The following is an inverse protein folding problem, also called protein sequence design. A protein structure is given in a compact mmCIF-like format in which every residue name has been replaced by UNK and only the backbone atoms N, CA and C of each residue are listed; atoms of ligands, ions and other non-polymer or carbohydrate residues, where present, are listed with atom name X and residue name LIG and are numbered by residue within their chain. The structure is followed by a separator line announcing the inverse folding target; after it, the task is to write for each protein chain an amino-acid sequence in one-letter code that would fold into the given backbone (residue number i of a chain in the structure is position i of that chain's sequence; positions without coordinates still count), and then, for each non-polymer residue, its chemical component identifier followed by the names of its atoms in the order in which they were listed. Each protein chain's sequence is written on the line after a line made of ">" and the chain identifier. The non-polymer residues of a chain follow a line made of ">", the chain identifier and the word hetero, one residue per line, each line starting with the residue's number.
data_IF_497515302242
#
_entry.id   IF_497515302242
#
_cell.length_a   1.000
_cell.length_b   1.000
_cell.length_c   1.000
_cell.angle_alpha   90.00
_cell.angle_beta   90.00
_cell.angle_gamma   90.00
#
_symmetry.space_group_name_H-M   'P 1'
#
loop_
_entity.id
_entity.type
_entity.pdbx_description
1 polymer ?
#
# COMPACT_ATOMS: atom_id res chain seq x y z
N UNK A 1 -13.83 9.96 26.25
CA UNK A 1 -13.00 10.43 26.21
C UNK A 1 -13.17 9.81 24.37
N UNK A 2 -13.85 10.73 23.52
CA UNK A 2 -14.24 10.61 22.26
C UNK A 2 -12.94 10.97 20.99
N UNK A 3 -12.58 8.97 20.85
CA UNK A 3 -11.53 9.01 20.23
C UNK A 3 -12.16 9.30 18.80
N UNK A 4 -10.88 10.55 18.60
CA UNK A 4 -11.53 11.04 16.98
C UNK A 4 -11.25 10.10 15.91
N UNK A 5 -12.46 9.96 15.25
CA UNK A 5 -11.87 9.11 14.00
C UNK A 5 -11.50 10.08 13.04
N UNK A 6 -10.11 8.95 12.62
CA UNK A 6 -9.11 9.90 11.48
C UNK A 6 -9.85 9.46 10.14
N UNK A 7 -10.67 10.53 9.22
CA UNK A 7 -11.68 10.22 8.18
C UNK A 7 -10.39 9.66 7.44
N UNK A 8 -9.24 9.60 6.87
CA UNK A 8 -8.30 8.64 6.76
C UNK A 8 -8.43 6.77 6.76
N UNK A 9 -8.89 6.55 7.94
CA UNK A 9 -9.08 5.30 8.53
C UNK A 9 -10.03 4.93 8.12
N UNK A 10 -11.27 5.59 8.22
CA UNK A 10 -13.09 5.53 8.09
C UNK A 10 -12.99 5.31 6.26
N UNK A 11 -12.34 6.10 5.19
CA UNK A 11 -12.20 6.01 3.67
C UNK A 11 -11.43 4.70 3.58
N UNK A 12 -10.52 4.46 4.26
CA UNK A 12 -9.67 3.42 3.76
C UNK A 12 -10.38 1.85 4.19
N UNK A 13 -11.10 1.66 5.33
CA UNK A 13 -11.99 0.49 5.82
C UNK A 13 -12.92 0.35 4.27
N UNK A 14 -13.80 1.48 3.93
CA UNK A 14 -14.93 1.59 2.87
C UNK A 14 -14.22 0.60 1.79
N UNK A 15 -12.54 1.11 1.69
CA UNK A 15 -12.27 0.65 0.03
C UNK A 15 -11.82 -0.54 0.76
N UNK A 16 -11.10 -0.86 1.69
CA UNK A 16 -10.89 -2.52 2.03
C UNK A 16 -12.53 -3.24 1.60
N UNK A 17 -13.06 -3.02 2.50
CA UNK A 17 -14.82 -3.29 2.14
C UNK A 17 -15.32 -3.45 0.91
N UNK A 18 -15.05 -2.50 -0.01
CA UNK A 18 -15.24 -3.09 -1.21
C UNK A 18 -14.27 -3.72 -2.21
N UNK A 19 -13.07 -4.02 -2.07
CA UNK A 19 -12.01 -4.65 -1.98
C UNK A 19 -12.90 -6.37 -2.00
N UNK A 20 -13.02 -6.12 -0.65
CA UNK A 20 -13.22 -8.22 -0.58
C UNK A 20 -14.88 -8.47 -1.06
N UNK A 21 -15.94 -7.32 -1.12
CA UNK A 21 -17.25 -7.59 -1.65
C UNK A 21 -16.65 -8.05 -3.50
N UNK A 22 -16.07 -7.79 -4.08
CA UNK A 22 -15.62 -7.61 -5.58
C UNK A 22 -14.88 -8.88 -5.65
N UNK A 23 -13.92 -8.94 -5.11
CA UNK A 23 -12.59 -9.76 -4.85
C UNK A 23 -12.59 -11.38 -4.05
N UNK A 24 -13.23 -11.03 -3.09
CA UNK A 24 -13.43 -12.38 -2.43
C UNK A 24 -14.68 -13.01 -1.95
N UNK A 25 -15.48 -12.19 -2.06
CA UNK A 25 -17.37 -12.51 -1.92
C UNK A 25 -17.57 -13.42 -3.01
N UNK A 26 -17.04 -13.70 -4.36
CA UNK A 26 -17.26 -14.96 -5.07
C UNK A 26 -16.69 -16.02 -5.30
N UNK A 27 -15.47 -16.28 -4.11
CA UNK A 27 -14.78 -17.61 -3.83
C UNK A 27 -14.85 -17.89 -2.27
N UNK A 28 -15.67 -17.47 -1.52
CA UNK A 28 -16.11 -18.05 -0.42
C UNK A 28 -17.16 -17.99 -0.02
N UNK A 29 -17.63 -19.51 0.68
CA UNK A 29 -19.09 -19.23 1.23
C UNK A 29 -19.55 -17.79 1.77
N UNK A 30 -20.57 -17.73 2.15
CA UNK A 30 -20.92 -16.50 3.25
C UNK A 30 -20.61 -16.12 4.47
N UNK A 31 -20.29 -17.58 5.24
CA UNK A 31 -19.50 -17.44 6.73
C UNK A 31 -18.14 -17.28 6.48
N UNK A 32 -17.39 -17.56 5.94
CA UNK A 32 -16.03 -17.48 5.28
C UNK A 32 -15.83 -15.80 5.19
N UNK A 33 -16.74 -15.73 4.33
CA UNK A 33 -16.57 -13.96 3.73
C UNK A 33 -16.86 -12.75 4.90
N UNK A 34 -17.86 -13.29 5.70
CA UNK A 34 -17.67 -12.38 6.57
C UNK A 34 -16.66 -12.32 7.47
N UNK A 35 -16.03 -13.75 8.08
CA UNK A 35 -15.00 -13.40 8.79
C UNK A 35 -13.92 -13.19 8.34
N UNK A 36 -13.30 -13.06 6.84
CA UNK A 36 -12.28 -12.62 6.34
C UNK A 36 -12.08 -11.03 6.77
N UNK A 37 -13.56 -10.39 6.14
CA UNK A 37 -13.95 -9.26 6.09
C UNK A 37 -13.42 -8.51 7.37
N UNK A 38 -14.37 -9.30 8.35
CA UNK A 38 -14.33 -8.69 9.45
C UNK A 38 -12.95 -8.67 10.07
N UNK A 39 -11.77 -9.68 9.47
CA UNK A 39 -10.83 -9.55 9.93
C UNK A 39 -9.53 -8.56 9.83
N UNK A 40 -10.01 -8.25 7.82
CA UNK A 40 -8.94 -7.12 7.51
C UNK A 40 -9.49 -6.15 7.99
N UNK A 41 -10.97 -5.33 8.44
CA UNK A 41 -11.54 -4.37 8.87
C UNK A 41 -10.84 -4.69 10.32
N UNK A 42 -10.47 -5.41 10.94
CA UNK A 42 -10.66 -5.47 12.82
C UNK A 42 -8.60 -5.18 12.39
N UNK A 43 -7.93 -5.44 11.58
CA UNK A 43 -6.42 -5.24 11.47
C UNK A 43 -6.41 -3.67 11.18
N UNK A 44 -7.16 -3.01 10.58
CA UNK A 44 -7.31 -1.48 10.35
C UNK A 44 -7.57 -1.07 11.30
N UNK A 45 -8.73 -0.94 12.09
CA UNK A 45 -9.20 -0.32 13.52
C UNK A 45 -7.82 -0.58 14.24
N UNK A 46 -7.65 -1.76 14.85
CA UNK A 46 -6.57 -2.02 15.83
C UNK A 46 -5.13 -1.51 14.88
N UNK A 47 -5.06 -0.85 13.79
CA UNK A 47 -3.67 -0.52 13.00
C UNK A 47 -2.29 -1.93 13.53
N UNK A 48 -2.71 -2.91 13.65
CA UNK A 48 -2.25 -3.87 13.53
C UNK A 48 -2.11 -5.25 12.33
N UNK A 49 -0.82 -5.48 12.15
CA UNK A 49 -0.52 -6.50 11.06
C UNK A 49 -0.87 -7.83 10.90
N UNK A 50 -1.37 -8.20 9.85
CA UNK A 50 -1.99 -9.81 9.83
C UNK A 50 -0.38 -10.48 10.30
N UNK A 51 -0.60 -11.51 10.28
CA UNK A 51 0.08 -12.78 10.51
C UNK A 51 1.09 -12.71 9.22
N UNK A 52 2.45 -12.68 9.82
CA UNK A 52 3.49 -12.95 8.84
C UNK A 52 4.83 -14.10 9.02
N UNK A 53 4.54 -14.73 7.99
CA UNK A 53 5.81 -15.74 7.95
C UNK A 53 6.94 -15.71 6.62
N UNK A 54 7.77 -15.68 7.16
CA UNK A 54 9.06 -15.34 6.77
C UNK A 54 8.92 -13.87 5.92
N UNK A 55 8.05 -13.32 6.29
CA UNK A 55 8.08 -11.54 6.00
C UNK A 55 7.28 -11.85 4.86
N UNK A 56 6.64 -12.30 4.70
CA UNK A 56 5.09 -13.08 4.13
C UNK A 56 3.81 -13.05 4.44
N UNK A 57 2.72 -12.57 4.27
CA UNK A 57 1.38 -13.15 5.07
C UNK A 57 0.99 -14.65 5.23
N UNK A 58 0.92 -15.15 6.41
CA UNK A 58 1.02 -16.40 6.78
C UNK A 58 -0.55 -16.44 6.49
N UNK A 59 -1.13 -17.25 5.51
CA UNK A 59 -2.20 -17.65 4.60
C UNK A 59 -2.92 -18.95 5.61
N UNK A 60 -1.81 -19.27 6.35
CA UNK A 60 -2.15 -20.42 7.11
C UNK A 60 -2.98 -20.31 8.35
N UNK A 61 -2.11 -19.45 9.14
CA UNK A 61 -2.21 -18.90 10.37
C UNK A 61 -3.79 -17.88 10.30
N UNK A 62 -4.04 -17.08 9.33
CA UNK A 62 -5.02 -16.76 8.88
C UNK A 62 -6.13 -17.39 8.86
N UNK A 63 -6.19 -18.68 8.19
CA UNK A 63 -7.08 -19.75 8.43
C UNK A 63 -7.87 -20.09 9.04
N UNK A 64 -6.75 -20.24 10.00
CA UNK A 64 -7.34 -21.14 11.00
C UNK A 64 -7.90 -20.00 12.60
N UNK A 65 -7.25 -18.77 12.29
CA UNK A 65 -7.89 -17.16 12.88
C UNK A 65 -9.19 -16.95 12.60
N UNK A 66 -9.70 -17.35 11.00
CA UNK A 66 -11.18 -17.13 10.37
C UNK A 66 -11.86 -18.36 10.42
N UNK A 67 -11.41 -19.68 10.77
CA UNK A 67 -11.81 -21.13 10.88
C UNK A 67 -12.46 -20.99 9.28
N UNK A 68 -11.44 -20.92 8.12
CA UNK A 68 -12.01 -21.02 6.34
C UNK A 68 -10.58 -22.03 6.22
N UNK A 69 -10.17 -23.03 6.42
CA UNK A 69 -8.40 -23.97 6.15
C UNK A 69 -9.20 -24.36 5.18
N UNK A 70 -10.60 -24.82 4.93
CA UNK A 70 -11.23 -25.77 3.86
C UNK A 70 -10.95 -24.52 2.41
N UNK A 71 -11.47 -23.17 2.67
CA UNK A 71 -11.37 -22.42 1.54
C UNK A 71 -10.26 -21.70 1.25
N UNK A 72 -8.95 -21.99 1.79
CA UNK A 72 -7.63 -21.77 1.64
C UNK A 72 -7.24 -21.40 0.06
N UNK A 73 -8.08 -22.13 -1.33
CA UNK A 73 -7.48 -21.89 -2.66
C UNK A 73 -6.19 -21.36 -3.24
N UNK A 74 -5.41 -21.54 -4.12
CA UNK A 74 -4.42 -20.55 -4.54
C UNK A 74 -5.05 -19.49 -4.89
N UNK A 75 -6.21 -19.89 -5.63
CA UNK A 75 -7.08 -18.40 -6.33
C UNK A 75 -7.28 -17.63 -5.35
N UNK A 76 -8.04 -17.71 -3.97
CA UNK A 76 -8.29 -17.03 -2.63
C UNK A 76 -6.83 -16.27 -2.40
N UNK A 77 -5.72 -17.27 -2.17
CA UNK A 77 -4.53 -16.62 -1.85
C UNK A 77 -4.06 -15.28 -2.86
N UNK A 78 -4.05 -15.80 -3.92
CA UNK A 78 -4.17 -14.51 -5.39
C UNK A 78 -4.70 -13.30 -4.95
N UNK A 79 -6.59 -13.93 -5.35
CA UNK A 79 -7.33 -12.54 -4.90
C UNK A 79 -7.63 -11.78 -3.94
N UNK A 80 -6.67 -12.34 -2.36
CA UNK A 80 -6.62 -11.77 -0.90
C UNK A 80 -5.20 -11.03 -0.86
N UNK A 81 -3.86 -11.39 -1.47
CA UNK A 81 -2.82 -10.85 -1.23
C UNK A 81 -2.84 -9.15 -1.64
N UNK A 82 -3.16 -8.76 -2.46
CA UNK A 82 -3.49 -7.06 -2.86
C UNK A 82 -3.97 -6.32 -1.67
N UNK A 83 -5.01 -7.02 -1.32
CA UNK A 83 -5.57 -6.50 0.12
C UNK A 83 -5.05 -6.47 1.56
N UNK A 84 -4.26 -7.55 1.43
CA UNK A 84 -2.97 -7.41 2.55
C UNK A 84 -2.34 -6.43 2.42
N UNK A 85 -1.50 -6.60 1.23
CA UNK A 85 -0.50 -5.72 1.03
C UNK A 85 -0.78 -3.80 0.89
N UNK A 86 -1.80 -4.17 0.84
CA UNK A 86 -2.37 -2.40 0.94
C UNK A 86 -2.56 -1.94 2.29
N UNK A 87 -3.34 -3.03 3.19
CA UNK A 87 -3.20 -2.67 4.35
C UNK A 87 -1.72 -2.74 4.98
N UNK A 88 -0.84 -3.50 4.84
CA UNK A 88 0.86 -3.63 5.72
C UNK A 88 0.93 -1.84 4.74
N UNK A 89 0.94 -1.67 4.20
CA UNK A 89 1.47 -0.19 2.89
C UNK A 89 0.78 0.64 4.40
N UNK A 90 -0.19 0.43 4.13
CA UNK A 90 -1.30 1.87 5.13
C UNK A 90 -0.58 2.13 6.35
N UNK A 91 -0.40 0.61 7.17
CA UNK A 91 0.08 0.59 8.53
C UNK A 91 1.50 1.43 8.57
N UNK A 92 2.31 1.49 7.29
CA UNK A 92 3.83 2.12 7.05
C UNK A 92 3.17 3.59 7.01
N UNK A 93 2.39 3.74 6.27
CA UNK A 93 2.40 5.00 5.89
C UNK A 93 1.69 5.87 6.78
N UNK A 94 1.06 5.63 7.75
CA UNK A 94 0.38 6.12 9.32
C UNK A 94 1.81 6.40 10.48
N UNK A 95 2.33 5.30 10.36
CA UNK A 95 4.06 5.63 11.17
C UNK A 95 4.68 6.37 10.59
N UNK A 96 5.24 6.40 9.29
CA UNK A 96 5.49 7.43 8.71
C UNK A 96 4.89 8.94 9.06
N UNK A 97 3.68 8.82 8.88
CA UNK A 97 3.00 10.31 9.00
C UNK A 97 2.85 10.85 10.32
N UNK A 98 3.37 10.12 11.55
CA UNK A 98 3.58 10.56 12.60
C UNK A 98 4.81 11.40 13.08
N UNK A 99 5.95 10.78 11.93
CA UNK A 99 7.52 11.26 12.06
C UNK A 99 7.35 12.24 10.83
N UNK A 100 6.43 13.02 10.54
CA UNK A 100 6.77 13.74 8.62
C UNK A 100 5.73 14.82 9.47
N UNK A 101 5.49 15.49 10.51
CA UNK A 101 5.39 16.36 11.09
C UNK A 101 6.60 17.16 11.26
N UNK A 102 7.56 17.82 10.22
CA UNK A 102 8.76 18.38 10.69
C UNK A 102 8.85 18.79 9.21
N UNK A 103 8.81 20.11 8.65
CA UNK A 103 8.24 21.08 6.97
C UNK A 103 9.66 20.81 6.67
N UNK A 104 10.05 20.03 5.79
CA UNK A 104 11.22 19.96 4.72
C UNK A 104 10.30 20.94 3.73
N UNK A 105 11.06 22.25 3.72
CA UNK A 105 11.93 22.85 3.11
C UNK A 105 11.46 22.64 1.59
N UNK A 106 10.86 23.50 0.82
CA UNK A 106 11.05 23.77 -0.67
C UNK A 106 12.70 23.45 -0.72
N UNK A 107 12.74 22.65 -2.30
CA UNK A 107 13.67 23.69 -3.78
C UNK A 107 14.31 22.00 -4.18
N UNK A 108 13.70 22.09 -5.56
CA UNK A 108 14.81 21.31 -6.26
C UNK A 108 14.44 21.85 -7.72
N UNK A 109 15.25 22.72 -8.66
CA UNK A 109 15.35 22.88 -9.61
C UNK A 109 15.82 21.44 -10.53
N UNK A 110 15.10 21.53 -11.61
CA UNK A 110 15.38 20.52 -12.41
C UNK A 110 16.31 20.98 -13.38
N UNK A 111 17.59 20.61 -13.23
CA UNK A 111 18.86 21.13 -14.33
C UNK A 111 18.92 19.63 -15.28
N UNK A 112 18.74 20.26 -16.21
CA UNK A 112 18.90 19.04 -17.39
C UNK A 112 19.88 19.10 -18.13
N UNK A 113 21.30 17.93 -18.18
CA UNK A 113 22.51 18.04 -18.68
C UNK A 113 22.02 17.61 -20.44
N UNK A 114 22.67 18.20 -21.30
CA UNK A 114 23.06 17.40 -22.85
C UNK A 114 22.54 18.36 -23.72
N UNK A 115 23.54 18.57 -24.67
CA UNK A 115 24.11 17.66 -25.39
C UNK A 115 25.67 19.01 -26.13
N UNK A 116 26.83 18.49 -25.78
CA UNK A 116 27.87 19.26 -26.43
C UNK A 116 27.92 18.86 -28.28
N UNK A 117 28.51 19.90 -28.74
CA UNK A 117 29.08 19.60 -30.02
C UNK A 117 29.80 20.80 -30.71
N UNK A 118 31.22 20.93 -31.43
CA UNK A 118 32.28 21.14 -30.87
C UNK A 118 32.74 22.82 -32.24
N UNK A 119 33.71 23.52 -31.74
CA UNK A 119 33.82 24.25 -32.51
C UNK A 119 34.68 23.84 -34.01
N UNK A 120 34.69 24.86 -34.69
CA UNK A 120 35.48 25.19 -35.89
C UNK A 120 34.77 26.04 -36.66
N UNK A 121 35.24 27.61 -37.43
CA UNK A 121 36.88 27.80 -37.32
C UNK A 121 36.59 29.19 -38.28
N UNK A 122 37.14 30.36 -37.95
CA UNK A 122 38.13 31.01 -38.49
C UNK A 122 37.01 32.36 -39.17
N UNK A 123 37.44 33.82 -38.80
CA UNK A 123 37.86 34.42 -39.55
C UNK A 123 38.58 35.46 -38.61
N UNK A 124 39.64 35.96 -38.53
CA UNK A 124 40.83 36.63 -37.73
C UNK A 124 40.80 37.71 -38.69
N UNK A 125 40.81 39.53 -38.12
CA UNK A 125 41.01 40.35 -39.06
C UNK A 125 42.17 41.06 -39.10
N UNK A 126 42.70 41.49 -40.51
CA UNK A 126 43.41 42.54 -40.49
C UNK A 126 44.92 43.08 -40.77
N UNK A 127 45.31 43.65 -41.50
CA UNK A 127 46.71 44.04 -41.57
C UNK A 127 47.56 43.71 -42.55
N UNK A 128 48.17 43.53 -44.07
CA UNK A 128 49.75 44.61 -44.23
C UNK A 128 49.42 45.80 -45.51
#
# INVERSE_FOLDING_TARGET
>A
MPIKKSSASDVFQRKISDFCDMRLKPLLQPRSFENIKGFMIGLIVFQSRPPLRAGRVDFQEIASLCGMDEEMSPEFKRAAQPGFDAILRWLGATKANTARISPVVAKAPLRVPGKAMPVRTERRALAS
#
